data_IF_910908213566
#
_entry.id   IF_910908213566
#
_cell.length_a   1.000
_cell.length_b   1.000
_cell.length_c   1.000
_cell.angle_alpha   90.00
_cell.angle_beta   90.00
_cell.angle_gamma   90.00
#
_symmetry.space_group_name_H-M   'P 1'
#
loop_
_entity.id
_entity.type
_entity.pdbx_description
1 polymer ?
#
# COMPACT_ATOMS: atom_id res chain seq x y z
N UNK A 1 -1.39 16.40 6.41
CA UNK A 1 -0.34 16.89 7.39
C UNK A 1 -1.29 17.37 8.28
N UNK A 2 -2.06 17.85 8.48
CA UNK A 2 -2.93 18.95 8.92
C UNK A 2 -3.62 18.22 9.83
N UNK A 3 -3.98 17.53 10.50
CA UNK A 3 -4.83 16.10 11.07
C UNK A 3 -3.47 14.89 11.99
N UNK A 4 -2.43 15.21 11.80
CA UNK A 4 -1.46 14.98 12.56
C UNK A 4 -1.72 14.55 14.34
N UNK A 5 -1.96 15.69 14.82
CA UNK A 5 -2.17 15.62 16.26
C UNK A 5 -3.59 14.97 16.60
N UNK A 6 -4.43 15.21 16.02
CA UNK A 6 -5.89 14.34 16.36
C UNK A 6 -5.53 13.01 15.89
N UNK A 7 -4.76 12.73 14.83
CA UNK A 7 -4.51 10.92 14.96
C UNK A 7 -2.95 10.50 16.48
N UNK A 8 -2.44 11.10 16.93
CA UNK A 8 -1.69 10.93 18.18
C UNK A 8 -1.99 10.93 19.41
N UNK A 9 -3.58 11.84 19.14
CA UNK A 9 -4.39 12.08 20.38
C UNK A 9 -5.51 10.26 20.16
N UNK A 10 -5.96 9.95 19.15
CA UNK A 10 -6.04 8.55 19.22
C UNK A 10 -5.81 7.51 19.20
N UNK A 11 -4.29 7.58 19.51
CA UNK A 11 -3.77 6.30 18.68
C UNK A 11 -3.79 5.36 20.76
N UNK A 12 -3.60 6.57 21.35
CA UNK A 12 -3.71 6.02 23.20
C UNK A 12 -4.83 5.48 23.04
N UNK A 13 -6.23 6.02 22.86
CA UNK A 13 -7.67 5.97 22.87
C UNK A 13 -7.58 4.14 22.51
N UNK A 14 -7.41 4.38 20.91
CA UNK A 14 -7.54 2.81 19.93
C UNK A 14 -6.71 1.74 20.69
N UNK A 15 -5.59 2.13 21.38
CA UNK A 15 -4.59 0.96 21.88
C UNK A 15 -5.10 0.57 23.47
N UNK A 16 -5.97 1.43 23.94
CA UNK A 16 -6.72 0.77 25.16
C UNK A 16 -7.90 0.42 24.98
N UNK A 17 -8.51 0.66 23.70
CA UNK A 17 -10.06 -0.28 23.24
C UNK A 17 -9.56 -1.71 22.35
N UNK A 18 -8.23 -1.73 22.31
CA UNK A 18 -7.33 -3.11 21.85
C UNK A 18 -6.86 -4.00 23.42
N UNK A 19 -7.22 -3.33 24.70
CA UNK A 19 -6.85 -4.15 25.13
C UNK A 19 -5.13 -3.63 25.58
N UNK A 20 -4.78 -2.93 25.76
CA UNK A 20 -3.56 -2.00 26.03
C UNK A 20 -2.20 -2.97 25.37
N UNK A 21 -2.24 -3.34 24.22
CA UNK A 21 -1.44 -3.93 23.74
C UNK A 21 0.04 -3.21 23.31
N UNK A 22 1.10 -3.85 23.58
CA UNK A 22 2.88 -3.46 23.55
C UNK A 22 2.71 -2.99 21.63
N UNK A 23 2.87 -1.61 21.72
CA UNK A 23 3.01 -0.75 20.42
C UNK A 23 4.37 -1.29 19.33
N UNK A 24 4.34 -2.58 18.89
CA UNK A 24 5.61 -3.15 18.35
C UNK A 24 4.86 -3.43 16.84
N UNK A 25 5.47 -3.80 15.79
CA UNK A 25 5.25 -4.63 14.65
C UNK A 25 4.33 -5.79 14.98
N UNK A 26 3.39 -6.39 14.21
CA UNK A 26 2.67 -5.73 13.87
C UNK A 26 1.42 -4.58 14.25
N UNK A 27 1.47 -4.98 15.46
CA UNK A 27 0.62 -3.91 16.77
C UNK A 27 0.26 -2.46 16.44
N UNK A 28 1.70 -2.20 16.56
CA UNK A 28 1.68 -0.55 16.50
C UNK A 28 1.55 -0.12 14.61
N UNK A 29 1.26 -0.82 13.95
CA UNK A 29 0.59 -0.30 12.19
C UNK A 29 -1.11 -0.66 12.18
N UNK A 30 -1.60 -1.76 13.13
CA UNK A 30 -2.40 -2.19 12.93
C UNK A 30 -3.75 -0.36 14.31
N UNK A 31 -3.04 -0.08 15.57
CA UNK A 31 -3.64 0.69 15.81
C UNK A 31 -3.05 2.21 15.62
N UNK A 32 -2.56 2.56 14.44
CA UNK A 32 -2.15 3.71 13.57
C UNK A 32 -2.71 4.20 12.60
N UNK A 33 -3.24 2.70 11.74
CA UNK A 33 -4.02 2.78 10.86
C UNK A 33 -5.35 3.06 10.92
N UNK A 34 -6.16 1.88 12.49
CA UNK A 34 -7.30 2.22 12.57
C UNK A 34 -7.16 3.61 13.31
N UNK A 35 -6.44 4.34 13.95
CA UNK A 35 -6.35 5.72 14.70
C UNK A 35 -6.55 6.70 13.25
N UNK A 36 -6.19 6.53 12.66
CA UNK A 36 -6.21 7.45 11.18
C UNK A 36 -7.77 7.40 10.89
N UNK A 37 -7.78 5.89 10.31
CA UNK A 37 -9.39 5.74 9.82
C UNK A 37 -10.42 7.00 10.30
N UNK A 38 -10.32 6.21 11.65
CA UNK A 38 -11.20 7.18 13.11
C UNK A 38 -11.60 8.74 13.04
N UNK A 39 -9.78 9.00 12.59
CA UNK A 39 -9.69 10.72 12.48
C UNK A 39 -10.14 10.95 10.68
N UNK A 40 -10.21 10.34 9.83
CA UNK A 40 -10.83 10.58 8.54
C UNK A 40 -12.03 10.23 8.65
N UNK A 41 -12.85 9.41 9.16
CA UNK A 41 -13.97 9.04 9.23
C UNK A 41 -14.81 10.15 10.17
N UNK A 42 -14.52 10.72 11.08
CA UNK A 42 -15.25 11.65 12.22
C UNK A 42 -15.36 10.86 12.90
N UNK A 43 -16.06 9.69 13.09
CA UNK A 43 -16.40 8.96 13.73
C UNK A 43 -15.56 7.40 13.99
N UNK A 44 -15.56 7.24 15.77
CA UNK A 44 -14.72 6.18 16.05
C UNK A 44 -14.96 4.68 15.73
N UNK A 45 -14.43 4.23 14.92
CA UNK A 45 -15.30 2.50 14.41
C UNK A 45 -15.93 2.85 13.33
N UNK A 46 -16.27 4.10 12.86
CA UNK A 46 -17.34 3.63 11.57
C UNK A 46 -16.96 2.61 10.56
N UNK A 47 -15.67 2.58 10.36
CA UNK A 47 -15.25 1.59 9.68
C UNK A 47 -14.16 1.11 10.45
N UNK A 48 -13.92 -0.76 10.63
CA UNK A 48 -13.15 -1.48 11.72
C UNK A 48 -11.84 -1.85 10.17
N UNK A 49 -10.79 -2.20 10.78
CA UNK A 49 -9.76 -2.24 9.73
C UNK A 49 -9.84 -3.77 9.85
N UNK A 50 -9.43 -4.54 8.79
CA UNK A 50 -9.29 -6.14 9.37
C UNK A 50 -8.59 -6.48 10.61
N UNK A 51 -7.41 -5.87 10.59
CA UNK A 51 -6.14 -6.36 11.50
C UNK A 51 -6.87 -6.33 13.11
N UNK A 52 -7.63 -4.64 13.14
CA UNK A 52 -8.27 -4.62 13.90
C UNK A 52 -8.95 -5.40 14.57
N UNK A 53 -9.84 -5.89 13.70
CA UNK A 53 -10.82 -6.69 13.90
C UNK A 53 -10.23 -8.58 14.25
N UNK A 54 -8.91 -8.59 13.63
CA UNK A 54 -8.56 -9.57 13.84
C UNK A 54 -8.04 -9.75 15.70
N UNK A 55 -7.76 -8.53 16.37
CA UNK A 55 -7.11 -8.11 17.47
C UNK A 55 -8.12 -8.89 18.14
N UNK A 56 -9.54 -8.18 17.60
CA UNK A 56 -10.58 -8.08 18.98
C UNK A 56 -11.10 -9.58 18.57
N UNK A 57 -11.17 -10.33 17.27
CA UNK A 57 -11.30 -11.78 17.38
C UNK A 57 -10.18 -12.76 18.01
N UNK A 58 -9.46 -12.55 18.45
CA UNK A 58 -8.19 -13.21 18.96
C UNK A 58 -7.13 -13.92 18.58
N UNK A 59 -6.98 -13.44 16.80
CA UNK A 59 -6.43 -13.97 15.89
C UNK A 59 -5.07 -14.11 16.13
N UNK A 60 -4.51 -12.39 16.93
CA UNK A 60 -3.38 -12.42 17.21
C UNK A 60 -2.55 -13.21 18.49
N UNK A 61 -3.70 -13.78 19.43
CA UNK A 61 -3.31 -14.27 20.82
C UNK A 61 -4.43 -13.30 21.57
N UNK A 62 -3.42 -13.42 23.39
CA UNK A 62 -4.29 -12.70 24.45
C UNK A 62 -3.36 -11.31 24.30
N UNK A 63 -4.16 -10.45 24.44
CA UNK A 63 -4.37 -8.66 24.70
C UNK A 63 -3.59 -9.15 26.51
N UNK A 64 -2.99 -7.78 26.59
CA UNK A 64 -2.88 -7.82 28.16
C UNK A 64 -3.81 -7.53 28.93
N UNK A 65 -4.88 -6.91 28.63
CA UNK A 65 -5.83 -6.79 29.45
C UNK A 65 -7.53 -6.91 28.45
N UNK A 66 -8.39 -6.78 29.65
CA UNK A 66 -9.34 -7.43 28.06
C UNK A 66 -9.99 -6.17 27.41
N UNK A 67 -10.19 -6.73 26.06
CA UNK A 67 -10.53 -5.39 24.66
C UNK A 67 -11.71 -4.88 25.22
N UNK A 68 -12.26 -3.45 24.62
CA UNK A 68 -13.44 -3.46 24.38
C UNK A 68 -14.40 -4.07 23.99
N UNK A 69 -15.85 -4.85 24.92
CA UNK A 69 -16.32 -5.51 25.03
C UNK A 69 -17.81 -4.95 23.43
N UNK A 70 -17.69 -4.02 23.56
CA UNK A 70 -18.65 -3.52 22.66
C UNK A 70 -18.32 -3.77 21.03
N UNK A 71 -17.10 -3.72 20.77
CA UNK A 71 -16.37 -3.47 19.93
C UNK A 71 -16.44 -5.03 19.44
N UNK A 72 -15.72 -5.60 20.79
CA UNK A 72 -15.47 -7.42 20.35
C UNK A 72 -16.56 -7.70 19.78
N UNK A 73 -17.95 -7.40 20.44
CA UNK A 73 -19.03 -8.20 19.95
C UNK A 73 -19.48 -7.92 18.57
N UNK A 74 -19.22 -6.32 17.84
CA UNK A 74 -19.66 -6.02 17.20
C UNK A 74 -18.77 -7.09 15.78
N UNK A 75 -17.61 -7.16 16.08
CA UNK A 75 -16.60 -8.17 15.31
C UNK A 75 -16.70 -9.62 14.98
N UNK A 76 -17.43 -10.14 16.43
CA UNK A 76 -17.06 -11.13 16.61
C UNK A 76 -18.89 -12.32 15.55
N UNK A 77 -19.86 -11.20 15.48
CA UNK A 77 -21.49 -11.10 14.63
C UNK A 77 -21.87 -12.31 15.57
N UNK A 78 -21.51 -12.38 16.65
CA UNK A 78 -22.46 -13.97 17.69
C UNK A 78 -21.28 -14.90 18.41
N UNK A 79 -20.57 -15.23 17.19
CA UNK A 79 -19.79 -16.34 17.48
C UNK A 79 -18.52 -16.06 18.23
N UNK A 80 -17.54 -17.01 19.25
CA UNK A 80 -16.79 -17.04 20.08
C UNK A 80 -15.28 -16.02 19.92
N UNK A 81 -14.53 -15.66 20.41
CA UNK A 81 -13.36 -15.41 19.85
C UNK A 81 -12.24 -16.53 20.24
N UNK A 82 -11.29 -16.33 19.64
CA UNK A 82 -9.95 -17.60 19.39
C UNK A 82 -9.36 -17.33 21.24
N UNK A 83 -9.38 -18.41 21.83
CA UNK A 83 -8.58 -18.39 23.47
C UNK A 83 -7.36 -18.92 23.38
N UNK A 84 -7.45 -20.04 22.40
CA UNK A 84 -6.10 -20.89 21.94
C UNK A 84 -4.95 -19.94 21.35
N UNK A 85 -3.84 -20.46 21.31
CA UNK A 85 -2.97 -20.11 20.31
C UNK A 85 -3.29 -20.16 18.90
N UNK A 86 -3.03 -19.18 18.27
CA UNK A 86 -4.00 -18.75 16.87
C UNK A 86 -3.20 -20.55 16.19
N UNK A 87 -2.05 -20.51 16.23
CA UNK A 87 -1.41 -22.01 15.29
C UNK A 87 -2.08 -23.19 15.82
N UNK A 88 -2.62 -23.54 16.54
CA UNK A 88 -4.01 -24.51 17.02
C UNK A 88 -4.24 -24.74 16.58
N UNK A 89 -5.07 -23.59 15.40
CA UNK A 89 -6.19 -23.86 14.71
C UNK A 89 -5.81 -24.24 12.75
N UNK A 90 -4.74 -23.89 12.65
CA UNK A 90 -3.85 -24.11 11.71
C UNK A 90 -3.62 -25.42 11.13
N UNK A 91 -3.60 -25.95 10.28
CA UNK A 91 -3.73 -26.69 9.70
C UNK A 91 -1.83 -27.23 9.48
N UNK A 92 -1.10 -28.42 9.23
CA UNK A 92 -0.04 -28.74 8.88
C UNK A 92 -0.03 -28.24 7.27
N UNK A 93 0.69 -27.61 6.68
CA UNK A 93 0.68 -26.99 5.03
C UNK A 93 2.07 -27.08 4.65
N UNK A 94 2.74 -27.81 4.62
CA UNK A 94 4.07 -27.72 4.34
C UNK A 94 4.08 -28.52 3.02
N UNK A 95 3.75 -29.79 3.25
CA UNK A 95 3.25 -30.76 2.06
C UNK A 95 2.63 -30.30 1.12
N UNK A 96 1.64 -29.62 1.36
CA UNK A 96 0.94 -28.96 0.23
C UNK A 96 1.91 -27.70 -0.47
N UNK A 97 2.22 -26.68 0.27
CA UNK A 97 3.41 -25.70 -0.34
C UNK A 97 4.47 -26.45 -1.30
N UNK A 98 4.73 -27.89 -0.69
CA UNK A 98 6.03 -28.32 -1.34
C UNK A 98 5.21 -28.48 -3.09
N UNK A 99 4.39 -29.29 -2.68
CA UNK A 99 3.53 -29.77 -4.07
C UNK A 99 3.26 -28.51 -4.90
N UNK A 100 2.80 -27.45 -4.42
CA UNK A 100 2.14 -26.17 -4.91
C UNK A 100 3.81 -25.47 -6.11
N UNK A 101 4.76 -24.92 -4.81
CA UNK A 101 5.89 -24.22 -5.46
C UNK A 101 6.51 -25.26 -6.54
N UNK A 102 6.71 -26.82 -6.33
CA UNK A 102 7.05 -27.51 -7.11
C UNK A 102 6.05 -27.03 -8.70
N UNK A 103 5.02 -27.17 -8.97
CA UNK A 103 3.39 -26.72 -9.65
C UNK A 103 3.82 -25.34 -10.52
N UNK A 104 3.95 -24.94 -9.18
CA UNK A 104 4.58 -23.29 -9.92
C UNK A 104 5.48 -23.25 -10.66
N UNK A 105 6.44 -23.61 -10.34
CA UNK A 105 8.04 -23.58 -10.96
C UNK A 105 7.90 -24.17 -12.13
N UNK A 106 7.41 -25.42 -12.13
CA UNK A 106 6.95 -25.81 -13.62
C UNK A 106 6.67 -25.40 -14.90
N UNK A 107 5.25 -24.50 -14.33
CA UNK A 107 4.27 -23.93 -15.14
C UNK A 107 5.52 -22.65 -15.93
N UNK A 108 6.13 -21.70 -14.90
CA UNK A 108 6.70 -20.73 -15.13
C UNK A 108 8.52 -21.23 -15.32
N UNK A 109 8.56 -22.27 -15.24
CA UNK A 109 10.02 -22.56 -16.00
C UNK A 109 11.55 -22.28 -15.17
N UNK A 110 10.60 -22.07 -13.83
CA UNK A 110 11.58 -21.57 -12.66
C UNK A 110 12.80 -22.72 -12.47
N UNK A 111 14.15 -22.74 -12.40
CA UNK A 111 14.44 -23.22 -11.49
C UNK A 111 14.39 -23.09 -9.75
N UNK A 112 14.00 -24.62 -8.60
CA UNK A 112 14.35 -24.37 -8.13
C UNK A 112 15.99 -24.78 -7.62
N UNK A 113 16.22 -23.83 -6.32
CA UNK A 113 17.50 -24.31 -5.72
C UNK A 113 17.61 -26.06 -5.52
N UNK A 114 18.89 -26.41 -5.41
CA UNK A 114 19.68 -27.58 -5.03
C UNK A 114 18.51 -27.97 -3.66
N UNK A 115 18.84 -27.31 -2.84
CA UNK A 115 17.26 -27.58 -1.56
C UNK A 115 16.23 -27.12 -1.73
N UNK A 116 15.55 -27.06 -2.23
CA UNK A 116 13.88 -27.15 -2.83
C UNK A 116 13.33 -26.45 -1.52
N UNK A 117 13.77 -27.46 -0.21
CA UNK A 117 12.80 -26.22 0.60
C UNK A 117 13.18 -25.11 1.31
N UNK A 118 13.99 -24.66 0.85
CA UNK A 118 14.51 -23.12 1.22
C UNK A 118 13.66 -22.56 0.19
N UNK A 119 13.45 -22.71 -1.33
CA UNK A 119 12.54 -21.76 -1.69
C UNK A 119 11.23 -22.06 -1.68
N UNK A 120 10.52 -23.28 -1.26
CA UNK A 120 9.09 -23.66 -0.21
C UNK A 120 8.75 -22.59 0.86
N UNK A 121 10.12 -22.56 1.75
CA UNK A 121 9.73 -21.45 2.97
C UNK A 121 10.02 -19.88 2.58
N UNK A 122 10.79 -19.65 1.29
CA UNK A 122 10.60 -18.04 0.91
C UNK A 122 9.84 -18.05 0.10
N UNK A 123 8.55 -19.38 -0.35
CA UNK A 123 7.53 -18.62 -0.96
C UNK A 123 5.80 -19.09 0.21
N UNK A 124 6.22 -19.80 1.37
CA UNK A 124 5.30 -19.61 2.33
C UNK A 124 5.24 -19.01 2.99
N UNK A 125 6.75 -18.01 3.55
CA UNK A 125 6.46 -16.65 4.06
C UNK A 125 6.11 -15.47 3.24
N UNK A 126 6.12 -15.50 1.66
CA UNK A 126 5.79 -14.58 0.90
C UNK A 126 6.01 -14.83 -0.47
N UNK A 127 4.07 -15.31 -0.54
CA UNK A 127 3.87 -15.96 -1.64
C UNK A 127 3.85 -15.43 -3.17
N UNK A 128 3.48 -14.17 -3.00
CA UNK A 128 3.98 -13.43 -4.67
C UNK A 128 5.67 -13.26 -4.58
N UNK A 129 5.85 -11.81 -3.60
CA UNK A 129 7.29 -11.51 -3.92
C UNK A 129 8.19 -12.66 -3.77
N UNK A 130 8.35 -14.11 -3.13
CA UNK A 130 8.94 -14.96 -3.03
C UNK A 130 8.98 -15.49 -4.38
N UNK A 131 7.78 -15.79 -4.49
CA UNK A 131 7.86 -16.36 -6.43
C UNK A 131 8.57 -15.45 -7.56
N UNK A 132 8.02 -14.38 -7.15
CA UNK A 132 8.83 -13.32 -8.38
C UNK A 132 10.37 -13.33 -8.50
N UNK A 133 9.98 -13.25 -6.41
CA UNK A 133 12.35 -13.58 -6.33
C UNK A 133 12.72 -14.99 -7.23
N UNK A 134 11.99 -16.09 -7.18
CA UNK A 134 12.34 -17.31 -7.76
C UNK A 134 12.75 -17.22 -9.07
N UNK A 135 11.56 -16.42 -10.01
CA UNK A 135 11.47 -15.98 -11.44
C UNK A 135 12.87 -15.30 -11.55
N UNK A 136 13.01 -14.48 -10.92
CA UNK A 136 14.75 -13.54 -11.15
C UNK A 136 15.83 -13.59 -10.45
N UNK A 137 15.46 -14.77 -9.53
CA UNK A 137 16.69 -15.08 -9.16
C UNK A 137 18.13 -15.21 -9.84
N UNK A 138 18.07 -14.92 -11.03
CA UNK A 138 19.65 -15.25 -11.89
C UNK A 138 19.32 -13.60 -12.77
N UNK A 139 18.58 -13.28 -12.25
CA UNK A 139 18.43 -11.68 -13.39
C UNK A 139 18.56 -10.53 -12.42
N UNK A 140 20.05 -9.95 -12.55
CA UNK A 140 20.56 -8.82 -11.67
C UNK A 140 19.81 -7.60 -12.00
N UNK A 141 19.35 -7.65 -13.37
CA UNK A 141 18.58 -6.30 -13.74
C UNK A 141 17.16 -6.22 -12.77
N UNK A 142 16.79 -7.13 -12.40
CA UNK A 142 15.31 -7.31 -11.55
C UNK A 142 15.65 -6.64 -10.31
N UNK A 143 16.59 -6.48 -9.73
CA UNK A 143 17.05 -6.62 -8.70
C UNK A 143 18.07 -4.67 -8.31
N UNK A 144 17.49 -4.05 -7.16
CA UNK A 144 18.73 -2.76 -6.59
C UNK A 144 19.74 -3.09 -6.83
N UNK A 145 20.97 -2.33 -7.78
CA UNK A 145 21.92 -2.33 -7.84
C UNK A 145 22.92 -2.52 -5.97
N UNK A 146 23.70 -3.43 -5.94
CA UNK A 146 24.14 -3.70 -4.64
C UNK A 146 25.23 -2.23 -4.36
N UNK A 147 24.45 -1.76 -2.90
CA UNK A 147 24.94 -0.74 -2.71
C UNK A 147 26.46 -0.61 -2.37
N UNK A 148 26.86 0.56 -3.11
CA UNK A 148 28.33 0.75 -3.20
C UNK A 148 28.29 1.25 -1.81
N UNK A 149 29.67 1.04 -1.23
CA UNK A 149 29.75 2.37 -0.30
C UNK A 149 30.46 3.12 -1.34
N UNK A 150 29.93 4.49 -1.27
CA UNK A 150 30.10 5.75 -1.81
C UNK A 150 31.12 5.98 -0.74
N UNK A 151 32.57 5.86 -0.90
CA UNK A 151 33.31 6.46 -0.09
C UNK A 151 32.94 7.92 0.39
N UNK A 152 32.73 8.16 1.41
CA UNK A 152 32.57 9.79 1.75
C UNK A 152 33.08 10.35 1.09
N UNK A 153 32.46 11.19 -0.18
CA UNK A 153 33.56 12.17 -0.51
C UNK A 153 32.88 13.64 0.15
N UNK A 154 34.55 14.35 0.98
CA UNK A 154 33.87 15.39 1.96
C UNK A 154 32.55 15.82 0.72
N UNK A 155 31.53 16.41 1.03
CA UNK A 155 30.84 17.37 0.64
C UNK A 155 31.83 18.42 0.64
N UNK A 156 32.30 18.89 -0.79
CA UNK A 156 32.83 20.32 -0.85
C UNK A 156 32.20 21.21 -0.38
N UNK A 157 31.82 22.24 0.31
CA UNK A 157 31.01 23.26 0.88
C UNK A 157 30.55 23.57 -0.28
N UNK A 158 29.34 23.53 -1.04
CA UNK A 158 28.77 24.05 -1.70
C UNK A 158 29.01 25.57 -1.61
N UNK A 159 30.14 26.17 -2.66
CA UNK A 159 30.11 27.38 -3.01
C UNK A 159 29.30 27.65 -4.08
N UNK A 160 27.74 28.97 -3.67
CA UNK A 160 26.80 28.80 -3.97
C UNK A 160 27.89 29.50 -5.50
N UNK A 161 27.09 28.16 -6.66
CA UNK A 161 27.20 28.62 -7.93
C UNK A 161 25.88 30.42 -7.65
N UNK A 162 26.30 31.19 -8.24
CA UNK A 162 25.08 32.62 -8.17
C UNK A 162 24.24 31.63 -8.94
N UNK A 163 23.13 31.54 -8.87
CA UNK A 163 21.84 30.79 -9.31
C UNK A 163 20.71 31.62 -10.21
N UNK A 164 21.51 32.96 -11.14
CA UNK A 164 20.70 33.82 -11.97
C UNK A 164 21.14 33.16 -13.04
N UNK A 165 19.78 32.34 -13.83
CA UNK A 165 19.63 31.66 -14.74
C UNK A 165 18.31 31.73 -15.63
N UNK A 166 18.37 31.94 -16.91
CA UNK A 166 17.36 31.83 -17.83
C UNK A 166 17.60 30.51 -18.16
N UNK A 167 15.73 29.54 -17.55
CA UNK A 167 15.98 28.88 -17.95
C UNK A 167 14.10 28.75 -18.80
N UNK A 168 14.46 27.69 -19.83
CA UNK A 168 12.92 26.89 -20.28
C UNK A 168 12.49 25.68 -19.53
N UNK A 169 11.29 25.74 -18.92
CA UNK A 169 10.14 25.05 -18.11
C UNK A 169 9.51 24.57 -18.92
N UNK A 170 8.98 23.35 -19.16
CA UNK A 170 7.84 23.04 -19.80
C UNK A 170 6.84 22.42 -18.95
N UNK A 171 5.31 23.14 -18.72
CA UNK A 171 4.48 22.87 -18.10
C UNK A 171 3.34 22.97 -18.79
N UNK A 172 2.84 21.77 -18.95
CA UNK A 172 1.48 21.45 -19.70
C UNK A 172 1.45 21.30 -21.03
N UNK A 173 2.95 21.18 -21.86
CA UNK A 173 3.41 21.16 -22.94
C UNK A 173 3.66 22.16 -23.12
N UNK A 174 3.90 23.49 -22.74
CA UNK A 174 3.81 24.78 -22.83
C UNK A 174 5.35 24.75 -22.57
N UNK A 175 5.74 25.57 -23.34
CA UNK A 175 7.59 25.95 -23.11
C UNK A 175 7.75 27.24 -22.38
N UNK A 176 8.01 27.69 -21.29
CA UNK A 176 7.79 29.06 -20.70
C UNK A 176 9.26 29.64 -20.40
N UNK A 177 9.64 30.69 -20.70
CA UNK A 177 11.03 31.21 -20.30
C UNK A 177 11.16 31.92 -19.24
N UNK A 178 11.75 31.16 -17.88
CA UNK A 178 11.23 31.77 -16.58
C UNK A 178 13.46 32.40 -15.94
N UNK A 179 13.35 33.22 -16.34
CA UNK A 179 14.72 34.05 -15.48
C UNK A 179 14.26 34.16 -13.65
N UNK A 180 15.29 33.11 -13.41
CA UNK A 180 15.14 33.14 -11.44
C UNK A 180 16.46 34.04 -11.39
N UNK A 181 15.83 35.41 -10.01
CA UNK A 181 17.14 35.95 -9.67
C UNK A 181 17.33 35.56 -8.58
N UNK A 182 18.75 35.80 -7.52
CA UNK A 182 19.23 35.65 -6.02
C UNK A 182 18.50 35.41 -5.23
N UNK A 183 16.84 35.49 -5.11
CA UNK A 183 15.94 36.20 -4.38
C UNK A 183 15.12 34.54 -4.57
N UNK A 184 14.71 34.01 -5.30
CA UNK A 184 14.27 33.34 -5.61
C UNK A 184 12.24 34.12 -6.07
N UNK A 185 12.38 34.96 -6.61
CA UNK A 185 11.20 35.86 -6.96
C UNK A 185 11.63 35.37 -8.43
N UNK A 186 10.20 34.71 -8.95
CA UNK A 186 9.81 34.73 -10.73
C UNK A 186 9.66 36.82 -10.81
N UNK A 187 10.46 37.24 -11.71
CA UNK A 187 9.97 38.21 -12.25
C UNK A 187 9.39 38.58 -13.31
N UNK A 188 9.70 37.86 -14.72
CA UNK A 188 9.22 37.56 -15.86
C UNK A 188 8.52 36.26 -16.36
N UNK A 189 7.23 35.74 -16.97
CA UNK A 189 6.99 34.55 -17.66
C UNK A 189 6.64 34.91 -18.83
N UNK A 190 7.34 34.39 -20.34
CA UNK A 190 6.77 35.24 -21.36
C UNK A 190 7.01 33.65 -22.03
N UNK A 191 5.50 33.46 -22.32
CA UNK A 191 5.10 32.31 -23.63
C UNK A 191 5.88 32.63 -24.89
N UNK A 192 6.55 31.15 -25.35
CA UNK A 192 7.60 31.44 -26.35
C UNK A 192 6.25 31.28 -27.66
N UNK A 193 6.12 31.43 -28.36
CA UNK A 193 5.06 31.60 -29.83
C UNK A 193 5.48 29.79 -30.39
N UNK A 194 4.53 29.15 -30.63
CA UNK A 194 4.51 27.76 -30.77
C UNK A 194 5.10 27.29 -32.38
N UNK A 195 5.93 26.49 -32.62
CA UNK A 195 5.99 25.51 -33.63
C UNK A 195 4.80 24.17 -33.44
N UNK A 196 4.25 24.22 -34.90
CA UNK A 196 3.04 22.75 -34.41
C UNK A 196 3.52 21.83 -34.42
N UNK A 197 2.95 20.96 -33.97
CA UNK A 197 3.13 19.26 -34.36
C UNK A 197 2.48 18.76 -33.02
N UNK A 198 1.54 17.35 -33.80
CA UNK A 198 0.28 17.09 -33.15
C UNK A 198 0.46 16.11 -31.96
N UNK A 199 -0.48 16.67 -31.11
CA UNK A 199 -0.97 16.12 -29.51
C UNK A 199 -1.23 14.75 -30.05
N UNK A 200 -0.99 13.82 -29.42
CA UNK A 200 -1.90 12.72 -29.03
C UNK A 200 -3.28 12.71 -28.35
N UNK A 201 -4.52 11.94 -28.32
CA UNK A 201 -5.17 12.53 -27.81
C UNK A 201 -5.57 12.55 -26.49
N UNK A 202 -6.22 13.26 -25.42
CA UNK A 202 -7.02 13.39 -24.21
C UNK A 202 -7.79 12.19 -24.00
N UNK A 203 -7.81 11.33 -23.46
CA UNK A 203 -8.84 10.28 -23.15
C UNK A 203 -9.82 11.16 -22.47
N UNK A 204 -11.32 10.61 -22.38
CA UNK A 204 -12.67 11.38 -21.78
C UNK A 204 -12.63 11.27 -20.42
N UNK A 205 -12.98 12.54 -19.74
CA UNK A 205 -13.45 12.50 -18.63
C UNK A 205 -15.12 11.20 -18.33
N UNK A 206 -14.88 10.28 -17.90
CA UNK A 206 -15.83 9.43 -17.51
C UNK A 206 -16.02 9.66 -16.17
N UNK A 207 -17.26 10.01 -15.96
CA UNK A 207 -18.09 10.23 -14.74
C UNK A 207 -17.73 9.14 -13.70
N UNK A 208 -17.15 9.44 -12.63
CA UNK A 208 -17.09 8.22 -11.65
C UNK A 208 -16.01 8.64 -10.19
N UNK A 209 -16.68 8.43 -9.35
CA UNK A 209 -15.26 8.73 -8.27
C UNK A 209 -13.74 7.80 -8.39
N UNK A 210 -12.85 8.20 -8.19
CA UNK A 210 -11.89 7.50 -8.63
C UNK A 210 -11.04 6.76 -7.02
N UNK A 211 -11.28 5.34 -6.91
CA UNK A 211 -10.50 4.87 -5.60
C UNK A 211 -9.30 4.29 -5.71
N UNK A 212 -8.06 5.93 -4.90
CA UNK A 212 -6.83 5.86 -4.73
C UNK A 212 -6.19 4.62 -3.42
N UNK A 213 -5.13 4.84 -3.97
CA UNK A 213 -4.20 4.15 -3.22
C UNK A 213 -3.94 4.91 -1.47
N UNK A 214 -4.31 4.00 -0.40
CA UNK A 214 -3.83 5.19 0.77
C UNK A 214 -2.71 5.06 1.34
N UNK A 215 -1.97 3.95 0.95
CA UNK A 215 -0.52 3.78 0.86
C UNK A 215 -0.04 3.03 -0.10
N UNK A 216 1.83 3.04 -0.19
CA UNK A 216 2.19 2.33 -1.40
C UNK A 216 2.34 1.09 -0.95
N UNK A 217 2.61 0.09 -2.12
CA UNK A 217 2.97 -0.93 -1.68
C UNK A 217 2.38 -2.03 -2.88
N UNK A 218 2.42 -3.16 -3.22
CA UNK A 218 1.50 -4.41 -4.47
C UNK A 218 0.32 -4.63 -4.16
N UNK A 219 -0.49 -4.58 -6.02
CA UNK A 219 -1.52 -5.08 -5.46
C UNK A 219 -1.75 -6.78 -5.26
N UNK A 220 -2.23 -7.46 -4.13
CA UNK A 220 -2.01 -8.41 -3.44
C UNK A 220 -3.61 -9.12 -4.26
N UNK A 221 -4.29 -8.82 -4.30
CA UNK A 221 -5.48 -9.48 -5.29
C UNK A 221 -6.78 -8.44 -5.91
N UNK A 222 -7.06 -8.33 -6.57
CA UNK A 222 -8.37 -7.65 -7.30
C UNK A 222 -9.64 -8.25 -7.09
N UNK A 223 -10.93 -8.47 -6.51
CA UNK A 223 -11.73 -8.90 -5.93
C UNK A 223 -13.17 -8.53 -6.59
N UNK A 224 -13.31 -7.27 -7.16
CA UNK A 224 -13.86 -6.44 -7.95
C UNK A 224 -13.38 -6.42 -9.09
N UNK A 225 -15.00 -7.10 -10.22
CA UNK A 225 -14.78 -7.04 -11.64
C UNK A 225 -15.66 -6.00 -11.82
N UNK A 226 -15.02 -5.69 -13.36
CA UNK A 226 -15.67 -4.71 -14.18
C UNK A 226 -17.04 -4.74 -14.55
N UNK A 227 -18.38 -3.21 -14.00
CA UNK A 227 -19.50 -3.76 -14.38
C UNK A 227 -20.16 -4.33 -13.28
N UNK A 228 -19.32 -4.81 -11.72
CA UNK A 228 -19.80 -4.54 -10.84
C UNK A 228 -20.61 -4.39 -10.29
N UNK A 229 -21.93 -3.89 -9.18
CA UNK A 229 -22.12 -3.12 -8.50
C UNK A 229 -21.92 -3.54 -6.96
N UNK A 230 -21.58 -2.67 -6.18
CA UNK A 230 -20.64 -2.91 -5.14
C UNK A 230 -21.26 -1.83 -4.27
N UNK A 231 -21.80 -2.15 -2.69
CA UNK A 231 -22.35 -1.47 -1.57
C UNK A 231 -21.01 -0.63 -0.82
N UNK A 232 -21.26 0.21 -0.02
CA UNK A 232 -20.09 0.87 0.68
C UNK A 232 -19.87 -0.05 1.77
N UNK A 233 -18.72 0.09 1.98
CA UNK A 233 -17.61 -0.98 2.74
C UNK A 233 -16.95 -1.86 1.93
N UNK A 234 -17.80 -2.67 0.42
CA UNK A 234 -17.55 -3.66 0.14
C UNK A 234 -15.68 -3.65 -0.29
N UNK A 235 -15.26 -5.01 -0.11
CA UNK A 235 -13.69 -5.10 -0.67
C UNK A 235 -13.95 -5.04 -1.73
N UNK A 236 -12.87 -3.92 -2.41
CA UNK A 236 -12.45 -3.85 -3.81
C UNK A 236 -11.55 -4.24 -3.96
N UNK A 237 -10.28 -4.52 -3.46
CA UNK A 237 -9.11 -5.03 -3.70
C UNK A 237 -8.09 -5.08 -2.65
N UNK A 238 -7.11 -5.84 -2.06
CA UNK A 238 -6.14 -5.97 -1.75
C UNK A 238 -4.79 -5.75 -1.56
N UNK A 239 -4.04 -5.14 -0.92
CA UNK A 239 -2.93 -5.06 -1.00
C UNK A 239 -2.51 -4.60 -0.28
N UNK A 240 -0.72 -5.15 -0.63
CA UNK A 240 0.19 -5.68 0.26
C UNK A 240 1.06 -5.20 0.47
N UNK A 241 1.44 -3.78 1.49
CA UNK A 241 2.34 -2.96 2.00
C UNK A 241 2.85 -3.46 3.31
N UNK A 242 4.19 -3.41 3.56
CA UNK A 242 5.29 -3.66 5.19
C UNK A 242 4.73 -5.15 5.64
N UNK A 243 4.61 -6.26 4.82
CA UNK A 243 4.32 -7.14 5.31
C UNK A 243 2.78 -7.67 5.95
N UNK A 244 1.90 -6.59 5.10
CA UNK A 244 1.33 -6.40 5.96
C UNK A 244 -0.21 -6.16 4.52
N UNK A 245 -1.80 -6.95 4.61
CA UNK A 245 -2.75 -6.71 3.87
C UNK A 245 -3.75 -5.81 4.18
N UNK A 246 -3.59 -4.68 3.33
CA UNK A 246 -4.45 -3.93 3.74
C UNK A 246 -5.32 -3.88 2.51
N UNK A 247 -7.27 -4.01 3.13
CA UNK A 247 -8.16 -4.19 2.25
C UNK A 247 -8.88 -3.03 1.66
N UNK A 248 -8.80 -2.66 0.70
CA UNK A 248 -9.31 -1.37 0.23
C UNK A 248 -10.79 -1.66 -0.20
N UNK A 249 -11.50 -0.47 0.70
CA UNK A 249 -13.21 -0.89 0.65
C UNK A 249 -13.48 0.37 -0.32
N UNK A 250 -14.99 -0.07 -0.59
CA UNK A 250 -15.50 1.08 -1.17
C UNK A 250 -16.34 2.39 -0.27
N UNK A 251 -15.54 3.72 -0.80
CA UNK A 251 -15.91 4.39 0.34
C UNK A 251 -17.58 4.77 0.24
N UNK A 252 -17.89 4.24 -1.42
CA UNK A 252 -19.75 4.40 -1.74
C UNK A 252 -20.09 3.82 -2.67
N UNK A 253 -21.67 3.21 -2.52
CA UNK A 253 -22.30 2.38 -3.62
C UNK A 253 -22.25 3.10 -5.02
N UNK A 254 -21.66 1.85 -5.70
CA UNK A 254 -21.53 1.71 -7.15
C UNK A 254 -21.47 1.59 -8.00
N UNK A 255 -21.13 1.34 -9.56
CA UNK A 255 -20.65 0.16 -10.03
C UNK A 255 -19.20 0.69 -10.92
N UNK A 256 -18.48 -0.33 -10.54
CA UNK A 256 -16.83 -0.19 -10.78
C UNK A 256 -17.30 -0.18 -12.74
N UNK A 257 -16.36 0.93 -12.86
CA UNK A 257 -16.73 1.29 -14.34
C UNK A 257 -15.32 0.97 -14.94
N UNK A 258 -13.98 0.72 -14.40
CA UNK A 258 -12.95 0.45 -15.08
C UNK A 258 -11.89 0.48 -13.83
N UNK A 259 -11.21 -0.84 -14.11
CA UNK A 259 -9.56 -1.15 -12.69
C UNK A 259 -8.19 -0.85 -14.07
N UNK A 260 -7.86 0.08 -12.98
CA UNK A 260 -6.39 0.55 -13.59
C UNK A 260 -5.25 -0.31 -13.35
N UNK A 261 -6.00 -1.11 -12.25
CA UNK A 261 -4.37 -2.37 -11.74
C UNK A 261 -4.49 -3.79 -11.76
N UNK A 262 -3.27 -3.91 -11.74
CA UNK A 262 -4.11 -6.25 -11.72
C UNK A 262 -2.98 -6.53 -10.76
N UNK A 263 -3.70 -7.66 -10.13
CA UNK A 263 -2.80 -8.51 -9.23
C UNK A 263 -0.72 -8.61 -9.24
N UNK A 264 -0.07 -7.71 -8.42
CA UNK A 264 1.29 -7.88 -8.80
C UNK A 264 1.96 -6.83 -9.15
N UNK A 265 0.61 -5.69 -9.29
CA UNK A 265 1.12 -4.47 -9.45
C UNK A 265 1.99 -3.39 -8.45
N UNK A 266 2.75 -2.84 -8.49
CA UNK A 266 3.21 -1.62 -7.63
C UNK A 266 2.64 -0.37 -7.78
N UNK A 267 1.94 0.26 -6.81
CA UNK A 267 1.52 1.54 -6.56
C UNK A 267 1.85 2.17 -5.40
N UNK A 268 1.69 3.57 -5.35
CA UNK A 268 2.15 4.71 -4.81
C UNK A 268 0.71 5.03 -3.78
N UNK A 269 1.22 6.19 -3.29
CA UNK A 269 0.26 6.82 -2.35
C UNK A 269 -0.49 7.81 -2.93
N UNK A 270 -2.16 7.65 -3.43
CA UNK A 270 -2.63 8.78 -4.57
C UNK A 270 -2.57 8.08 -5.87
N UNK A 271 -2.06 6.58 -6.24
CA UNK A 271 -2.86 6.16 -7.25
C UNK A 271 -3.83 5.98 -7.52
N UNK A 272 -4.34 5.91 -8.75
CA UNK A 272 -6.00 5.36 -9.14
C UNK A 272 -5.81 4.01 -9.56
N UNK A 273 -6.69 3.39 -8.42
CA UNK A 273 -6.77 1.83 -8.86
C UNK A 273 -7.87 1.65 -8.88
N UNK A 274 -8.74 2.22 -8.97
CA UNK A 274 -10.71 2.11 -9.91
C UNK A 274 -11.34 2.98 -10.04
N UNK A 275 -12.20 2.73 -10.16
CA UNK A 275 -13.26 4.04 -10.73
C UNK A 275 -14.76 3.46 -10.59
N UNK A 276 -15.07 4.15 -9.44
CA UNK A 276 -17.22 4.03 -9.29
C UNK A 276 -17.90 4.79 -9.40
N UNK A 277 -18.95 4.46 -10.31
CA UNK A 277 -19.89 5.47 -11.11
C UNK A 277 -20.85 5.30 -10.31
#
# INVERSE_FOLDING_TARGET
ADRLDQVLAEIPRVREDLGFIPLVTPTSQIVGTQAVLNVLTGERYKTIAKETAGILKGEYGHTPVPVNAALQARVLEGGAPVTCRPADLLKPELAELEADVRRQAQEKGIQLAGNAIDDVLTVALFPQIGLKFLENRHNPAAFEPLPQAEAAQPVAKAEKPAASGIYTVEVEGKAFVVKVSDGGDISQLTAAAPAASSAPATAPAGAGTPVTAPLAGNIWKVIATEGQSVAEGDVLLILEAMKMETEIRAAQAGTVRGIAVKSGDAVSVGDTLMTLA
#
